data_IF_047904901153
#
_entry.id   IF_047904901153
#
_cell.length_a   1.000
_cell.length_b   1.000
_cell.length_c   1.000
_cell.angle_alpha   90.00
_cell.angle_beta   90.00
_cell.angle_gamma   90.00
#
_symmetry.space_group_name_H-M   'P 1'
#
loop_
_entity.id
_entity.type
_entity.pdbx_description
1 polymer ?
#
# COMPACT_ATOMS: atom_id res chain seq x y z
N UNK A 1 11.21 3.19 29.00
CA UNK A 1 9.51 2.85 28.68
C UNK A 1 9.71 1.96 27.41
N UNK A 2 9.39 0.56 27.89
CA UNK A 2 9.79 -0.40 26.45
C UNK A 2 7.78 -0.44 25.90
N UNK A 3 7.33 0.20 24.89
CA UNK A 3 5.94 -0.09 24.97
C UNK A 3 6.25 -1.24 24.17
N UNK A 4 5.80 -2.17 24.45
CA UNK A 4 4.79 -3.19 23.90
C UNK A 4 3.74 -3.30 22.84
N UNK A 5 4.25 -3.55 21.58
CA UNK A 5 2.87 -2.81 20.59
C UNK A 5 1.41 -2.74 21.39
N UNK A 6 0.75 -1.40 21.41
CA UNK A 6 -0.02 -1.24 21.75
C UNK A 6 -0.17 0.16 22.26
N UNK A 7 -0.76 0.88 22.23
CA UNK A 7 -0.68 2.42 23.18
C UNK A 7 -2.06 2.46 23.67
N UNK A 8 -2.20 2.60 25.09
CA UNK A 8 -3.74 2.25 26.13
C UNK A 8 -3.91 3.52 25.75
N UNK A 9 -5.07 3.98 25.57
CA UNK A 9 -6.21 4.60 25.08
C UNK A 9 -7.23 4.54 26.01
N UNK A 10 -7.78 5.80 27.19
CA UNK A 10 -8.31 5.69 27.98
C UNK A 10 -9.60 6.50 28.03
N UNK A 11 -9.79 6.90 26.58
CA UNK A 11 -11.31 7.88 25.94
C UNK A 11 -12.25 6.65 25.19
N UNK A 12 -13.40 6.81 25.87
CA UNK A 12 -14.39 5.91 24.74
C UNK A 12 -14.94 6.79 23.50
N UNK A 13 -14.08 8.23 23.43
CA UNK A 13 -15.33 8.01 22.40
C UNK A 13 -13.78 8.33 21.40
N UNK A 14 -14.52 8.38 19.90
CA UNK A 14 -13.85 8.16 18.91
C UNK A 14 -13.22 9.29 18.21
N UNK A 15 -11.78 9.59 18.13
CA UNK A 15 -11.16 11.01 17.92
C UNK A 15 -11.58 11.38 16.81
N UNK A 16 -12.10 10.97 15.57
CA UNK A 16 -12.79 11.49 14.66
C UNK A 16 -14.23 12.33 14.95
N UNK A 17 -15.28 10.75 14.96
CA UNK A 17 -16.76 11.41 15.24
C UNK A 17 -17.07 12.28 16.58
N UNK A 18 -15.85 11.94 17.65
CA UNK A 18 -16.00 12.20 18.93
C UNK A 18 -18.12 11.40 19.43
N UNK A 19 -18.12 10.69 18.83
CA UNK A 19 -19.47 9.63 19.82
C UNK A 19 -18.31 8.23 20.40
N UNK A 20 -19.14 8.54 21.33
CA UNK A 20 -18.96 7.26 22.68
C UNK A 20 -19.31 5.71 21.67
N UNK A 21 -18.36 5.02 22.11
CA UNK A 21 -18.65 4.05 21.38
C UNK A 21 -17.44 3.04 21.77
N UNK A 22 -17.79 1.47 21.01
CA UNK A 22 -16.48 0.50 21.46
C UNK A 22 -15.73 0.80 20.00
N UNK A 23 -14.43 1.41 20.59
CA UNK A 23 -13.03 1.80 20.10
C UNK A 23 -12.57 0.46 19.15
N UNK A 24 -12.31 0.63 17.81
CA UNK A 24 -11.15 -0.63 17.44
C UNK A 24 -9.91 -0.57 17.52
N UNK A 25 -8.85 -1.38 17.41
CA UNK A 25 -7.69 -1.53 16.94
C UNK A 25 -7.24 -0.93 15.88
N UNK A 26 -6.49 0.77 15.72
CA UNK A 26 -5.86 1.11 14.14
C UNK A 26 -4.56 0.98 14.39
N UNK A 27 -4.05 0.91 12.91
CA UNK A 27 -2.64 1.05 12.83
C UNK A 27 -2.75 2.57 12.43
N UNK A 28 -1.71 3.48 13.35
CA UNK A 28 -1.28 4.69 12.69
C UNK A 28 -1.14 5.10 11.68
N UNK A 29 0.04 3.58 11.22
CA UNK A 29 0.51 4.01 9.67
C UNK A 29 0.14 2.31 9.06
N UNK A 30 -0.90 2.41 8.22
CA UNK A 30 -1.38 1.40 7.18
C UNK A 30 -0.63 0.61 7.41
N UNK A 31 -1.32 -0.85 8.16
CA UNK A 31 -0.42 -1.73 8.17
C UNK A 31 -0.42 -2.46 6.62
N UNK A 32 -1.12 -2.27 5.77
CA UNK A 32 -1.10 -2.65 4.23
C UNK A 32 0.56 -1.98 3.68
N UNK A 33 1.18 -1.22 4.29
CA UNK A 33 2.58 -0.75 3.84
C UNK A 33 3.71 -0.63 5.16
N UNK A 34 3.40 -1.70 6.31
CA UNK A 34 3.89 -2.52 7.12
C UNK A 34 4.39 -1.52 8.42
N UNK A 35 3.09 -0.83 8.52
CA UNK A 35 2.95 0.21 9.80
C UNK A 35 2.76 -1.07 11.04
N UNK A 36 3.10 -0.48 12.00
CA UNK A 36 2.81 -1.74 13.35
C UNK A 36 2.41 -1.01 14.48
N UNK A 37 2.42 -0.03 14.42
CA UNK A 37 2.22 1.35 15.84
C UNK A 37 0.73 0.99 15.74
N UNK A 38 0.02 0.71 16.87
CA UNK A 38 -1.25 0.23 16.97
C UNK A 38 -1.77 1.02 18.39
N UNK A 39 -3.28 1.88 18.01
CA UNK A 39 -3.98 2.28 19.49
C UNK A 39 -5.58 2.27 18.96
N UNK A 40 -6.30 2.09 19.93
CA UNK A 40 -7.70 1.90 20.09
C UNK A 40 -8.25 3.52 20.22
N UNK A 41 -8.40 4.31 18.99
CA UNK A 41 -9.19 5.49 19.21
C UNK A 41 -10.42 5.66 18.36
N UNK A 42 -10.54 4.92 17.50
CA UNK A 42 -11.36 5.00 16.19
C UNK A 42 -12.77 3.85 16.53
N UNK A 43 -13.95 4.31 16.31
CA UNK A 43 -14.71 4.14 16.28
C UNK A 43 -14.87 2.72 14.87
N UNK A 44 -15.56 1.85 15.24
CA UNK A 44 -15.34 0.35 13.36
C UNK A 44 -16.14 1.38 12.81
N UNK A 45 -16.96 2.57 12.42
CA UNK A 45 -17.17 2.79 11.41
C UNK A 45 -16.64 3.63 10.79
N UNK A 46 -15.94 4.67 11.10
CA UNK A 46 -14.82 5.28 11.19
C UNK A 46 -13.60 4.77 10.17
N UNK A 47 -13.29 3.87 11.30
CA UNK A 47 -12.43 3.00 10.83
C UNK A 47 -12.48 2.39 9.39
N UNK A 48 -13.25 1.74 9.31
CA UNK A 48 -13.64 0.85 8.17
C UNK A 48 -13.74 1.78 7.17
N UNK A 49 -14.25 3.08 7.03
CA UNK A 49 -14.35 3.96 5.97
C UNK A 49 -13.28 4.84 5.86
N UNK A 50 -12.19 4.54 6.69
CA UNK A 50 -11.15 5.19 6.33
C UNK A 50 -9.92 3.86 5.44
N UNK A 51 -10.70 2.55 5.87
CA UNK A 51 -10.01 0.89 5.12
C UNK A 51 -10.23 1.12 3.74
N UNK A 52 -11.78 1.01 3.72
CA UNK A 52 -12.66 1.13 1.98
C UNK A 52 -12.45 2.25 1.21
N UNK A 53 -11.79 3.70 2.02
CA UNK A 53 -11.64 5.14 1.10
C UNK A 53 -10.33 5.09 1.03
N UNK A 54 -9.59 6.36 1.26
CA UNK A 54 -8.36 6.48 1.10
C UNK A 54 -7.10 5.61 1.41
N UNK A 55 -7.26 4.66 2.05
CA UNK A 55 -6.40 3.92 2.83
C UNK A 55 -6.31 2.44 1.41
N UNK A 56 -7.49 2.26 0.77
CA UNK A 56 -7.77 1.22 -0.31
C UNK A 56 -6.56 0.65 -0.90
N UNK A 57 -5.69 2.34 -1.64
CA UNK A 57 -5.33 2.24 -2.75
C UNK A 57 -3.86 2.19 -2.27
N UNK A 58 -3.81 2.88 -1.08
CA UNK A 58 -2.35 3.32 -0.49
C UNK A 58 -1.42 2.27 -0.66
N UNK A 59 -1.33 0.94 -0.71
CA UNK A 59 -0.32 0.09 -1.26
C UNK A 59 -0.23 -0.11 -2.35
N UNK A 60 -0.86 0.34 -3.54
CA UNK A 60 -0.27 0.40 -4.84
C UNK A 60 -0.18 1.44 -5.15
N UNK A 61 -0.03 2.75 -4.63
CA UNK A 61 0.32 4.14 -4.45
C UNK A 61 2.16 3.92 -5.66
N UNK A 62 2.01 4.36 -6.87
CA UNK A 62 3.28 4.41 -7.15
C UNK A 62 4.22 5.08 -6.60
N UNK A 63 4.38 5.96 -5.67
CA UNK A 63 5.42 6.59 -4.97
C UNK A 63 5.33 5.56 -3.68
N UNK A 64 4.57 5.07 -3.33
CA UNK A 64 5.37 3.67 -2.38
C UNK A 64 6.00 2.89 -2.66
N UNK A 65 5.43 2.15 -4.29
CA UNK A 65 6.31 0.96 -4.65
C UNK A 65 7.32 1.83 -4.79
N UNK A 66 7.97 2.72 -5.34
CA UNK A 66 9.18 3.38 -5.79
C UNK A 66 9.81 3.44 -4.70
N UNK A 67 9.63 4.14 -3.32
CA UNK A 67 10.38 4.06 -2.77
C UNK A 67 10.23 2.59 -1.66
N UNK A 68 9.44 1.42 -1.79
CA UNK A 68 10.04 0.47 -1.23
C UNK A 68 10.90 0.04 -2.20
N UNK A 69 11.06 -0.12 -3.30
CA UNK A 69 12.00 -0.26 -4.25
C UNK A 69 13.34 0.13 -3.79
N UNK A 70 13.59 0.55 -3.48
CA UNK A 70 15.05 1.45 -3.14
C UNK A 70 15.75 0.88 -2.28
N UNK A 71 15.36 0.02 -1.34
CA UNK A 71 15.70 -1.04 -0.39
C UNK A 71 16.14 -2.35 -0.74
N UNK A 72 15.84 -2.46 -1.85
CA UNK A 72 16.11 -3.78 -2.73
C UNK A 72 15.89 -5.01 -1.78
N UNK A 73 16.93 -5.65 -1.47
CA UNK A 73 16.35 -7.39 -0.39
C UNK A 73 15.77 -6.76 0.91
N UNK A 74 15.95 -5.80 1.47
CA UNK A 74 16.40 -5.78 2.58
C UNK A 74 14.72 -5.65 3.42
N UNK A 75 13.89 -5.75 2.65
CA UNK A 75 12.12 -5.86 2.77
C UNK A 75 11.72 -6.35 1.84
N UNK A 76 12.40 -6.92 0.79
CA UNK A 76 11.57 -8.32 0.07
C UNK A 76 10.21 -8.46 0.32
N UNK A 77 9.63 -9.11 1.37
CA UNK A 77 8.48 -9.83 1.84
C UNK A 77 7.53 -8.58 1.48
N UNK A 78 7.81 -7.19 2.10
CA UNK A 78 6.91 -6.16 2.37
C UNK A 78 6.65 -5.87 1.41
N UNK A 79 7.96 -5.33 0.07
CA UNK A 79 7.85 -4.98 -1.33
C UNK A 79 7.23 -6.19 -2.08
N UNK A 80 7.32 -6.95 -2.04
CA UNK A 80 6.31 -8.25 -3.21
C UNK A 80 5.29 -8.20 -2.44
N UNK A 81 4.56 -7.80 -1.16
CA UNK A 81 3.10 -7.39 -0.91
C UNK A 81 2.49 -6.34 -1.52
N UNK A 82 3.16 -5.17 -1.93
CA UNK A 82 3.07 -4.10 -2.33
C UNK A 82 2.64 -4.04 -3.88
N UNK A 83 3.50 -5.49 -4.76
CA UNK A 83 3.22 -5.32 -5.83
C UNK A 83 2.20 -5.92 -6.02
N UNK A 84 1.24 -7.02 -5.29
CA UNK A 84 0.08 -7.74 -5.24
C UNK A 84 -1.21 -6.71 -5.73
N UNK A 85 -1.74 -7.08 -6.66
CA UNK A 85 -3.12 -5.70 -7.27
C UNK A 85 -2.44 -4.44 -8.02
N UNK A 86 -0.88 -4.31 -8.33
CA UNK A 86 -0.64 -3.52 -9.05
C UNK A 86 -0.27 -3.98 -10.73
N UNK A 87 -0.67 -3.19 -11.57
CA UNK A 87 -0.42 -3.39 -13.03
C UNK A 87 0.59 -3.30 -13.77
N UNK A 88 0.83 -4.42 -14.28
CA UNK A 88 1.49 -4.06 -15.56
C UNK A 88 2.04 -4.83 -16.67
N UNK A 89 2.74 -4.26 -17.32
CA UNK A 89 2.61 -4.28 -19.19
C UNK A 89 4.10 -5.48 -19.80
N UNK A 90 3.24 -5.83 -19.95
CA UNK A 90 3.78 -6.79 -20.90
C UNK A 90 4.08 -7.02 -22.54
N UNK A 91 5.05 -6.87 -23.15
CA UNK A 91 5.07 -7.45 -24.70
C UNK A 91 5.26 -8.75 -25.40
N UNK A 92 4.19 -8.71 -26.37
CA UNK A 92 4.72 -10.48 -26.84
C UNK A 92 4.95 -9.57 -28.26
N UNK A 93 5.75 -9.37 -29.19
CA UNK A 93 5.91 -9.01 -30.52
C UNK A 93 4.94 -7.69 -30.73
N UNK A 94 4.37 -7.79 -31.83
CA UNK A 94 3.37 -6.56 -31.67
C UNK A 94 2.20 -6.07 -30.88
N UNK A 95 1.77 -7.36 -29.54
CA UNK A 95 0.90 -6.98 -28.63
C UNK A 95 1.36 -6.89 -27.53
N UNK A 96 1.17 -5.57 -26.90
CA UNK A 96 0.97 -5.17 -25.82
C UNK A 96 -0.36 -5.49 -24.80
N UNK A 97 0.01 -6.10 -23.56
CA UNK A 97 -1.12 -6.33 -22.74
C UNK A 97 -0.72 -5.35 -21.61
N UNK A 98 -1.75 -5.08 -20.60
CA UNK A 98 -1.23 -4.78 -19.03
C UNK A 98 -2.33 -5.56 -18.26
N UNK A 99 -1.98 -5.96 -17.18
CA UNK A 99 -2.63 -7.02 -16.36
C UNK A 99 -1.93 -6.72 -14.91
N UNK A 100 -2.95 -7.01 -13.93
CA UNK A 100 -2.77 -6.75 -12.66
C UNK A 100 -2.06 -7.97 -12.14
N UNK A 101 -0.83 -7.91 -11.25
CA UNK A 101 -0.26 -8.93 -10.43
C UNK A 101 -1.27 -9.66 -9.60
N UNK A 102 -0.92 -11.03 -9.76
CA UNK A 102 -1.90 -11.54 -8.81
C UNK A 102 -1.39 -11.86 -6.93
N UNK A 103 -1.94 -13.25 -6.32
CA UNK A 103 -1.49 -12.85 -4.75
C UNK A 103 -0.55 -14.44 -5.17
N UNK A 104 -0.71 -15.32 -6.30
CA UNK A 104 0.38 -15.98 -6.40
C UNK A 104 1.51 -15.54 -7.31
N UNK A 105 1.36 -14.05 -7.51
CA UNK A 105 2.67 -13.10 -7.76
C UNK A 105 2.85 -13.42 -9.63
N UNK A 106 1.56 -14.11 -9.94
CA UNK A 106 1.62 -14.24 -11.27
C UNK A 106 0.77 -13.47 -11.91
N UNK A 107 1.52 -13.31 -13.61
CA UNK A 107 0.10 -12.48 -14.37
C UNK A 107 -0.86 -12.98 -14.82
N UNK A 108 -1.85 -13.03 -14.75
CA UNK A 108 -3.07 -14.08 -14.92
C UNK A 108 -3.46 -14.31 -16.36
N UNK A 109 -3.86 -15.34 -17.45
CA UNK A 109 -4.68 -15.20 -18.56
C UNK A 109 -5.04 -14.25 -19.00
N UNK A 110 -4.84 -13.53 -20.43
CA UNK A 110 -5.41 -12.31 -21.12
C UNK A 110 -5.30 -12.73 -22.35
N UNK A 111 -6.72 -12.06 -22.98
CA UNK A 111 -6.66 -12.45 -24.74
C UNK A 111 -6.02 -10.76 -25.15
N UNK A 112 -5.33 -10.96 -26.24
CA UNK A 112 -4.36 -9.78 -27.04
C UNK A 112 -5.26 -9.25 -28.23
N UNK A 113 -4.74 -8.27 -28.92
CA UNK A 113 -5.41 -7.60 -29.81
C UNK A 113 -5.91 -8.68 -30.78
N UNK A 114 -5.17 -9.10 -31.18
CA UNK A 114 -4.90 -10.48 -32.43
C UNK A 114 -6.35 -11.25 -32.02
N UNK A 115 -6.56 -11.43 -30.90
CA UNK A 115 -7.68 -12.22 -30.33
C UNK A 115 -6.70 -13.80 -29.93
N UNK A 116 -5.50 -13.92 -29.91
CA UNK A 116 -4.83 -14.65 -29.42
C UNK A 116 -4.87 -14.84 -27.24
N UNK A 117 -4.69 -15.84 -26.79
CA UNK A 117 -4.52 -15.60 -25.34
C UNK A 117 -3.24 -16.32 -24.95
N UNK A 118 -3.05 -15.27 -24.23
CA UNK A 118 -1.77 -15.58 -23.04
C UNK A 118 -1.96 -16.10 -21.75
N UNK A 119 -1.07 -17.26 -21.26
CA UNK A 119 -1.61 -17.89 -20.39
C UNK A 119 -0.27 -17.93 -19.63
N UNK A 120 -0.35 -18.24 -17.99
CA UNK A 120 0.82 -18.62 -17.32
C UNK A 120 0.93 -19.84 -17.45
N UNK A 121 2.34 -20.24 -17.64
CA UNK A 121 3.03 -21.69 -17.99
C UNK A 121 1.82 -22.68 -16.84
N UNK A 122 2.17 -22.24 -15.90
CA UNK A 122 1.36 -22.97 -14.57
C UNK A 122 0.04 -23.49 -14.56
N UNK A 123 -0.52 -22.49 -15.72
CA UNK A 123 -1.88 -22.74 -16.20
C UNK A 123 -2.41 -23.35 -17.46
N UNK A 124 -1.22 -23.46 -18.36
CA UNK A 124 -0.72 -23.78 -19.92
C UNK A 124 -2.01 -25.42 -20.25
N UNK A 125 -1.03 -26.40 -19.02
CA UNK A 125 -2.08 -27.34 -19.20
C UNK A 125 -3.45 -27.58 -19.18
N UNK A 126 -4.23 -27.16 -17.62
CA UNK A 126 -5.49 -27.05 -17.60
C UNK A 126 -6.01 -26.23 -19.17
N UNK A 127 -5.80 -25.59 -19.33
CA UNK A 127 -6.23 -24.58 -20.61
C UNK A 127 -6.33 -25.39 -21.74
N UNK A 128 -4.69 -25.89 -22.24
CA UNK A 128 -4.95 -26.73 -23.50
C UNK A 128 -6.00 -27.71 -23.34
N UNK A 129 -6.19 -28.56 -22.52
CA UNK A 129 -7.35 -29.79 -22.51
C UNK A 129 -8.45 -28.98 -22.22
N UNK A 130 -8.82 -27.86 -21.32
CA UNK A 130 -9.70 -27.09 -21.85
C UNK A 130 -10.61 -26.86 -23.33
N UNK A 131 -9.58 -26.32 -24.45
CA UNK A 131 -9.60 -25.97 -25.40
C UNK A 131 -9.93 -26.80 -26.24
N UNK A 132 -9.06 -27.90 -26.11
CA UNK A 132 -9.02 -29.33 -27.28
C UNK A 132 -10.48 -29.97 -26.77
N UNK A 133 -10.71 -30.20 -25.65
CA UNK A 133 -11.99 -31.09 -25.10
C UNK A 133 -13.27 -29.96 -25.74
N UNK A 134 -13.08 -28.76 -25.96
CA UNK A 134 -14.36 -28.44 -26.50
C UNK A 134 -14.66 -28.28 -27.72
N UNK A 135 -13.50 -28.35 -28.63
CA UNK A 135 -12.97 -28.42 -29.89
C UNK A 135 -13.54 -29.67 -30.15
N UNK A 136 -13.82 -31.21 -29.46
CA UNK A 136 -14.49 -32.42 -29.35
C UNK A 136 -12.98 -33.14 -29.73
N UNK A 137 -11.70 -32.73 -29.30
CA UNK A 137 -11.04 -33.89 -29.23
C UNK A 137 -10.77 -34.39 -28.03
N UNK A 138 -10.23 -35.87 -28.20
CA UNK A 138 -10.07 -37.57 -27.03
C UNK A 138 -9.20 -37.31 -26.52
N UNK A 139 -9.20 -37.81 -25.05
CA UNK A 139 -8.59 -38.11 -24.23
C UNK A 139 -7.11 -38.30 -24.83
N UNK A 140 -6.63 -39.07 -25.77
CA UNK A 140 -5.47 -39.62 -26.02
C UNK A 140 -4.78 -38.35 -26.90
N UNK A 141 -5.70 -37.61 -27.84
CA UNK A 141 -5.43 -36.50 -28.26
C UNK A 141 -5.09 -35.10 -27.14
N UNK A 142 -5.34 -34.72 -26.58
CA UNK A 142 -5.45 -34.24 -25.40
C UNK A 142 -4.07 -34.14 -25.04
N UNK A 143 -3.87 -35.43 -24.23
CA UNK A 143 -2.27 -35.85 -23.26
C UNK A 143 -1.60 -35.42 -24.60
N UNK A 144 -1.49 -36.16 -25.81
CA UNK A 144 -0.47 -36.05 -27.05
C UNK A 144 0.10 -34.81 -27.07
N UNK A 145 -1.04 -34.03 -26.88
CA UNK A 145 -0.83 -31.91 -27.23
C UNK A 145 -0.33 -31.56 -26.40
N UNK A 146 -0.47 -32.34 -24.81
CA UNK A 146 0.08 -31.44 -23.52
C UNK A 146 1.45 -31.97 -23.90
N UNK A 147 2.01 -33.08 -24.13
CA UNK A 147 3.21 -33.49 -24.20
C UNK A 147 3.83 -32.88 -25.21
N UNK A 148 3.38 -33.04 -26.33
CA UNK A 148 4.07 -32.15 -27.63
C UNK A 148 4.34 -30.48 -26.69
N UNK A 149 3.65 -30.19 -26.18
CA UNK A 149 3.71 -28.80 -25.69
C UNK A 149 4.61 -28.72 -24.61
N UNK A 150 4.89 -29.78 -23.73
CA UNK A 150 5.69 -29.81 -22.66
C UNK A 150 7.16 -30.04 -23.29
N UNK A 151 7.49 -30.89 -23.91
CA UNK A 151 8.50 -30.75 -24.86
C UNK A 151 9.34 -30.06 -25.85
N UNK A 152 8.32 -29.33 -25.83
CA UNK A 152 8.87 -27.96 -27.17
C UNK A 152 10.05 -27.12 -26.76
N UNK A 153 10.83 -26.90 -26.93
CA UNK A 153 11.69 -25.50 -27.06
C UNK A 153 11.01 -24.13 -27.06
N UNK A 154 11.30 -23.57 -25.95
CA UNK A 154 10.88 -22.11 -25.83
C UNK A 154 10.98 -21.56 -27.33
N UNK A 155 10.05 -20.34 -27.21
CA UNK A 155 9.83 -19.70 -28.40
C UNK A 155 9.59 -20.36 -30.05
N UNK A 156 8.79 -21.83 -29.73
CA UNK A 156 8.46 -22.53 -31.00
C UNK A 156 6.69 -22.49 -30.67
N UNK A 157 6.49 -22.30 -32.26
CA UNK A 157 5.26 -22.79 -32.26
C UNK A 157 4.69 -23.84 -32.41
N UNK A 158 3.61 -24.82 -31.87
CA UNK A 158 3.28 -25.99 -31.59
C UNK A 158 1.58 -25.69 -32.45
N UNK A 159 1.70 -26.77 -33.38
CA UNK A 159 0.48 -27.09 -33.79
C UNK A 159 -0.37 -28.53 -32.72
N UNK A 160 -1.55 -27.89 -31.95
CA UNK A 160 -2.14 -29.15 -31.01
C UNK A 160 -2.88 -29.70 -31.74
N UNK A 161 -3.15 -29.73 -32.96
CA UNK A 161 -4.72 -30.24 -33.84
C UNK A 161 -5.78 -29.31 -33.25
N UNK A 162 -6.62 -29.69 -34.40
CA UNK A 162 -8.05 -28.96 -34.19
C UNK A 162 -8.16 -27.21 -33.82
N UNK A 163 -7.16 -26.65 -34.48
CA UNK A 163 -7.21 -25.27 -34.60
C UNK A 163 -6.28 -24.67 -34.00
N UNK A 164 -5.87 -25.02 -32.81
CA UNK A 164 -5.17 -24.92 -32.33
C UNK A 164 -3.56 -24.75 -32.16
N UNK A 165 -2.85 -23.74 -32.21
CA UNK A 165 -1.70 -23.60 -32.32
C UNK A 165 -1.29 -22.44 -30.83
N UNK A 166 -0.25 -23.19 -30.36
CA UNK A 166 0.54 -22.43 -29.14
C UNK A 166 2.17 -22.39 -29.41
N UNK A 167 2.18 -21.02 -29.34
CA UNK A 167 3.83 -20.27 -28.76
C UNK A 167 4.53 -20.26 -27.67
N UNK A 168 5.24 -21.28 -26.98
CA UNK A 168 5.80 -21.75 -25.69
C UNK A 168 6.68 -20.18 -25.38
N UNK A 169 6.49 -18.87 -25.19
CA UNK A 169 6.70 -17.88 -24.68
C UNK A 169 7.93 -18.18 -23.69
N UNK A 170 9.11 -17.42 -23.85
CA UNK A 170 10.59 -17.64 -22.42
C UNK A 170 10.81 -16.02 -22.19
N UNK A 171 11.19 -16.16 -20.86
CA UNK A 171 11.47 -14.61 -20.62
C UNK A 171 11.10 -13.40 -21.45
N UNK A 172 9.83 -12.88 -20.94
CA UNK A 172 9.02 -11.71 -21.33
C UNK A 172 9.12 -10.82 -20.03
N UNK A 173 9.50 -9.89 -19.66
CA UNK A 173 9.86 -9.10 -19.23
C UNK A 173 8.65 -8.24 -18.52
N UNK A 174 7.94 -8.45 -17.34
CA UNK A 174 7.18 -7.50 -17.55
C UNK A 174 7.73 -6.11 -16.34
N UNK A 175 6.64 -5.19 -16.82
CA UNK A 175 7.41 -3.84 -16.10
C UNK A 175 6.43 -3.44 -15.31
N UNK A 176 6.42 -2.45 -14.07
CA UNK A 176 4.96 -1.62 -13.56
C UNK A 176 4.88 -0.75 -14.25
N UNK A 177 3.87 -0.57 -14.40
CA UNK A 177 2.86 0.81 -15.19
C UNK A 177 3.03 1.74 -14.57
N UNK A 178 2.97 2.17 -13.43
CA UNK A 178 2.82 3.12 -12.34
C UNK A 178 2.24 3.84 -12.53
N UNK A 179 0.79 4.15 -12.91
CA UNK A 179 -0.35 4.39 -13.48
C UNK A 179 -1.45 4.15 -12.63
N UNK A 180 -1.12 3.58 -11.82
CA UNK A 180 -2.20 3.53 -10.28
C UNK A 180 -2.35 4.91 -9.71
N UNK A 181 -3.74 5.41 -9.34
CA UNK A 181 -3.85 6.94 -8.77
C UNK A 181 -2.33 7.12 -7.41
N UNK A 182 -2.38 8.00 -7.48
CA UNK A 182 -1.01 8.71 -6.63
C UNK A 182 -1.54 8.96 -5.03
N UNK A 183 -0.70 8.74 -3.75
CA UNK A 183 -1.18 8.73 -2.67
C UNK A 183 -2.05 9.59 -2.32
N UNK A 184 -2.91 9.37 -1.99
CA UNK A 184 -3.74 10.05 -0.97
C UNK A 184 -3.69 11.04 0.05
N UNK A 185 -3.44 12.47 -0.31
CA UNK A 185 -3.04 13.32 1.47
C UNK A 185 -3.52 13.00 2.09
N UNK A 186 -4.85 12.60 2.18
CA UNK A 186 -5.52 12.10 3.23
C UNK A 186 -4.68 11.23 4.38
N UNK A 187 -3.62 10.09 3.45
CA UNK A 187 -2.92 9.47 4.34
C UNK A 187 -2.21 9.72 5.74
N UNK A 188 -1.45 10.69 5.31
CA UNK A 188 -0.49 11.16 6.03
C UNK A 188 -1.18 12.56 7.04
N UNK A 189 -1.90 13.33 6.29
CA UNK A 189 -3.21 13.91 7.29
C UNK A 189 -3.66 12.96 8.71
N UNK A 190 -4.37 11.76 8.13
CA UNK A 190 -4.61 10.45 8.96
C UNK A 190 -3.54 10.08 9.87
N UNK A 191 -1.70 9.93 10.08
CA UNK A 191 -1.13 9.65 10.68
C UNK A 191 -0.72 10.32 11.35
N UNK A 192 -0.72 11.90 11.18
CA UNK A 192 -0.22 12.97 11.96
C UNK A 192 -1.77 13.58 12.52
N UNK A 193 -2.56 13.71 12.58
CA UNK A 193 -3.74 13.41 12.90
C UNK A 193 -4.17 12.21 14.27
N UNK A 194 -3.49 11.54 13.88
CA UNK A 194 -3.85 10.72 15.27
C UNK A 194 -2.35 10.03 16.34
N UNK A 195 -1.19 10.48 15.80
CA UNK A 195 -0.16 10.65 16.34
C UNK A 195 -0.12 12.22 17.46
N UNK A 196 -0.78 12.98 16.67
CA UNK A 196 -0.94 14.54 17.95
C UNK A 196 -1.91 13.72 18.60
N UNK A 197 -3.32 13.26 18.43
CA UNK A 197 -4.31 12.46 19.03
C UNK A 197 -3.48 11.52 20.41
N UNK A 198 -2.44 10.88 19.85
CA UNK A 198 -1.68 10.32 20.86
C UNK A 198 -1.31 11.29 21.92
N UNK A 199 -0.56 12.14 21.96
CA UNK A 199 0.45 13.24 22.27
C UNK A 199 -0.65 14.28 23.30
N UNK A 200 -2.06 14.22 22.67
CA UNK A 200 -3.00 15.43 23.44
C UNK A 200 -3.70 14.55 24.27
N UNK A 201 -3.62 13.78 24.20
CA UNK A 201 -4.69 12.32 24.96
C UNK A 201 -6.29 13.09 25.24
N UNK A 202 -6.56 12.78 26.31
CA UNK A 202 -8.49 13.58 25.76
C UNK A 202 -8.13 14.88 26.01
N UNK A 203 -7.12 16.26 25.64
CA UNK A 203 -7.31 17.23 25.05
C UNK A 203 -7.64 17.11 23.52
N UNK A 204 -7.64 16.07 22.58
CA UNK A 204 -8.09 16.24 21.12
C UNK A 204 -9.41 16.41 21.20
N UNK A 205 -10.32 16.06 22.14
CA UNK A 205 -11.63 16.48 22.22
C UNK A 205 -12.46 17.78 22.78
N UNK A 206 -11.45 18.57 23.10
CA UNK A 206 -11.43 20.71 22.90
C UNK A 206 -12.04 21.29 21.73
N UNK A 207 -12.57 22.03 22.36
CA UNK A 207 -13.43 22.73 20.78
C UNK A 207 -12.33 23.89 20.42
N UNK A 208 -11.13 23.33 19.99
CA UNK A 208 -10.11 23.86 18.83
C UNK A 208 -11.15 23.46 17.21
N UNK A 209 -10.62 24.72 16.39
CA UNK A 209 -11.66 24.81 15.04
C UNK A 209 -10.51 23.87 14.42
N UNK A 210 -8.97 24.30 14.13
CA UNK A 210 -7.96 23.28 13.86
C UNK A 210 -8.72 21.65 13.91
N UNK A 211 -8.40 21.22 15.10
CA UNK A 211 -8.76 19.88 14.98
C UNK A 211 -10.14 19.44 14.70
N UNK A 212 -11.34 20.49 14.98
CA UNK A 212 -12.37 20.02 14.24
C UNK A 212 -12.02 20.04 12.54
N UNK A 213 -11.49 21.28 12.18
CA UNK A 213 -11.46 20.77 10.40
C UNK A 213 -10.82 19.50 9.92
N UNK A 214 -9.72 19.26 10.61
CA UNK A 214 -9.09 18.26 10.24
C UNK A 214 -10.27 16.89 10.60
N UNK A 215 -10.81 16.58 11.69
CA UNK A 215 -11.91 16.13 11.56
C UNK A 215 -12.91 15.90 9.90
N UNK A 216 -13.24 16.88 10.07
CA UNK A 216 -14.20 17.33 8.79
C UNK A 216 -13.87 17.13 7.81
N UNK A 217 -12.05 16.88 7.13
CA UNK A 217 -11.54 16.52 6.39
C UNK A 217 -11.59 15.08 6.11
N UNK A 218 -11.23 14.32 7.37
CA UNK A 218 -11.26 13.06 7.05
C UNK A 218 -12.47 12.46 6.96
N UNK A 219 -13.56 12.97 7.90
CA UNK A 219 -14.93 12.87 7.63
C UNK A 219 -15.32 12.63 6.09
N UNK A 220 -15.19 13.60 5.58
CA UNK A 220 -15.93 14.11 4.31
C UNK A 220 -14.39 13.27 2.88
N UNK A 221 -13.85 13.10 3.36
CA UNK A 221 -12.61 12.56 2.69
C UNK A 221 -12.21 13.90 1.28
N UNK A 222 -11.94 14.85 2.21
CA UNK A 222 -11.63 16.51 1.24
C UNK A 222 -10.23 16.28 1.02
N UNK A 223 -9.80 15.71 -0.10
CA UNK A 223 -8.15 15.82 -0.53
C UNK A 223 -7.86 17.33 -0.97
N UNK A 224 -8.94 18.06 -1.48
CA UNK A 224 -7.88 19.31 -1.91
C UNK A 224 -7.58 19.99 -0.48
N UNK A 225 -8.50 19.47 0.64
CA UNK A 225 -8.49 20.77 1.86
C UNK A 225 -7.43 19.96 2.26
N UNK A 226 -7.01 18.41 2.52
CA UNK A 226 -6.01 17.53 3.13
C UNK A 226 -4.75 18.32 2.06
N UNK A 227 -4.36 18.48 1.26
CA UNK A 227 -3.23 19.16 0.58
C UNK A 227 -2.99 20.03 1.39
N UNK A 228 -3.90 21.57 1.03
CA UNK A 228 -3.75 22.36 1.88
C UNK A 228 -2.95 22.46 2.98
N UNK A 229 -2.85 21.37 3.82
CA UNK A 229 -2.15 21.43 4.81
C UNK A 229 -1.16 20.14 4.95
N UNK A 230 -0.31 20.01 3.86
CA UNK A 230 0.85 19.28 3.60
C UNK A 230 1.47 19.64 2.88
N UNK A 231 3.06 19.67 3.21
CA UNK A 231 4.12 19.77 2.55
C UNK A 231 4.92 18.47 2.06
N UNK A 232 4.95 18.30 0.66
CA UNK A 232 5.83 17.34 0.26
C UNK A 232 7.36 16.92 -0.14
N UNK A 233 8.09 16.21 0.05
CA UNK A 233 9.36 16.30 -0.20
C UNK A 233 10.00 14.93 0.16
N UNK A 234 10.93 14.72 -0.84
CA UNK A 234 11.75 13.62 -0.87
C UNK A 234 13.03 13.50 -0.03
N UNK A 235 13.15 12.60 1.19
CA UNK A 235 14.74 12.83 1.69
C UNK A 235 15.82 12.18 0.98
N UNK A 236 17.22 12.76 1.16
CA UNK A 236 18.30 13.09 0.34
C UNK A 236 19.19 11.48 0.48
N UNK A 237 18.80 10.97 1.90
CA UNK A 237 19.31 9.50 1.65
C UNK A 237 18.16 8.87 2.34
N UNK A 238 18.08 7.61 1.67
CA UNK A 238 16.78 6.68 2.05
C UNK A 238 17.54 5.47 2.52
N UNK A 239 16.51 5.10 4.22
CA UNK A 239 16.78 3.81 5.11
C UNK A 239 15.14 3.22 5.22
N UNK A 240 15.09 1.84 5.41
CA UNK A 240 13.71 1.57 5.16
C UNK A 240 13.50 1.17 6.41
N UNK A 241 12.96 2.71 6.98
CA UNK A 241 12.18 2.41 8.02
C UNK A 241 10.52 3.93 7.49
N UNK A 242 9.96 3.48 8.42
CA UNK A 242 8.67 4.49 8.81
C UNK A 242 9.09 4.88 10.02
N UNK A 243 8.36 6.69 9.86
CA UNK A 243 8.93 7.40 11.34
C UNK A 243 7.75 8.75 11.16
N UNK A 244 7.26 9.32 12.62
CA UNK A 244 6.63 9.82 12.46
C UNK A 244 7.07 10.60 13.64
N UNK A 245 7.07 12.43 13.59
CA UNK A 245 8.13 13.28 14.43
C UNK A 245 7.25 14.19 14.55
N UNK A 246 6.67 14.88 15.81
CA UNK A 246 6.21 16.37 16.23
C UNK A 246 7.26 16.93 16.10
N UNK A 247 7.18 18.33 15.08
CA UNK A 247 8.63 19.17 15.40
C UNK A 247 8.47 20.22 16.30
N UNK A 248 7.58 20.22 16.86
CA UNK A 248 7.55 21.21 17.90
C UNK A 248 6.25 22.43 17.19
N UNK A 249 6.24 24.09 17.29
CA UNK A 249 5.21 24.56 16.82
C UNK A 249 5.99 25.96 16.39
N UNK A 250 6.34 26.22 15.35
CA UNK A 250 6.77 26.79 14.23
C UNK A 250 6.50 27.45 12.91
N UNK A 251 5.82 28.01 12.78
CA UNK A 251 4.75 28.98 13.53
C UNK A 251 3.12 28.25 14.19
N UNK A 252 3.01 27.13 13.76
CA UNK A 252 2.09 26.13 14.11
C UNK A 252 2.78 24.49 14.60
N UNK A 253 1.69 24.44 15.12
CA UNK A 253 1.77 22.82 15.67
C UNK A 253 2.81 21.50 13.88
N UNK A 254 3.52 20.77 13.52
CA UNK A 254 3.75 20.14 12.84
C UNK A 254 4.31 19.00 13.22
N UNK A 255 3.71 18.29 12.18
CA UNK A 255 4.25 16.47 12.37
C UNK A 255 5.08 16.19 10.76
N UNK A 256 5.92 15.96 11.00
CA UNK A 256 6.80 14.79 10.00
C UNK A 256 6.27 13.43 10.01
N UNK A 257 5.39 12.95 8.96
CA UNK A 257 5.30 11.84 8.40
C UNK A 257 6.45 11.18 7.27
N UNK A 258 6.77 10.05 7.82
CA UNK A 258 8.21 9.68 6.80
C UNK A 258 7.70 7.94 6.61
N UNK A 259 7.89 7.97 5.12
CA UNK A 259 7.16 6.60 4.88
C UNK A 259 8.75 6.09 4.04
N UNK A 260 9.06 4.57 4.27
CA UNK A 260 10.39 4.11 3.62
C UNK A 260 11.34 5.07 3.62
N UNK A 261 11.70 5.94 4.79
CA UNK A 261 12.37 6.96 4.79
C UNK A 261 12.89 7.60 3.60
N UNK A 262 12.08 7.47 2.67
CA UNK A 262 12.02 8.40 1.60
C UNK A 262 11.19 9.27 1.25
N UNK A 263 10.02 9.15 1.60
CA UNK A 263 8.91 10.18 1.26
C UNK A 263 8.74 10.48 2.77
N UNK A 264 8.83 11.87 2.52
CA UNK A 264 8.40 13.41 4.09
C UNK A 264 7.20 13.74 3.49
N UNK A 265 6.75 14.30 4.37
CA UNK A 265 5.58 14.35 4.67
C UNK A 265 5.49 15.98 5.53
N UNK A 266 5.44 16.90 5.63
CA UNK A 266 5.37 18.05 6.74
C UNK A 266 3.85 18.30 6.73
N UNK A 267 3.09 17.71 7.96
CA UNK A 267 1.30 18.53 7.93
C UNK A 267 1.70 19.11 9.44
N UNK A 268 0.62 20.25 8.64
CA UNK A 268 1.06 21.56 9.60
C UNK A 268 -0.65 21.76 9.89
N UNK A 269 -0.87 21.89 11.60
CA UNK A 269 -1.98 22.17 12.43
C UNK A 269 -1.99 23.61 12.78
N UNK A 270 -2.67 24.42 12.11
CA UNK A 270 -2.33 26.34 11.64
C UNK A 270 -2.82 26.39 13.05
N UNK A 271 -3.07 26.99 14.07
CA UNK A 271 -3.35 27.53 15.26
C UNK A 271 -3.35 26.47 16.39
N UNK A 272 -2.98 25.50 16.21
CA UNK A 272 -2.59 24.59 17.44
C UNK A 272 -1.53 24.86 18.12
N UNK A 273 -1.22 24.65 19.45
CA UNK A 273 0.08 25.10 20.22
C UNK A 273 -0.27 23.81 21.01
N UNK A 274 0.79 22.41 20.90
CA UNK A 274 0.96 21.12 21.45
C UNK A 274 2.01 21.83 22.49
N UNK A 275 1.96 21.76 23.96
CA UNK A 275 2.93 22.24 24.97
C UNK A 275 3.66 21.12 25.54
N UNK A 276 4.24 20.11 24.59
CA UNK A 276 5.41 19.04 24.48
C UNK A 276 6.71 19.52 23.79
N UNK A 277 7.83 18.53 24.46
CA UNK A 277 8.95 18.45 23.75
C UNK A 277 8.93 17.70 22.08
N UNK A 278 9.55 18.13 21.44
CA UNK A 278 9.97 17.39 19.64
C UNK A 278 9.67 15.22 20.73
N UNK A 279 8.85 14.89 19.88
CA UNK A 279 9.10 13.43 20.76
C UNK A 279 9.17 12.94 18.70
N UNK A 280 9.29 11.82 18.76
CA UNK A 280 9.77 11.33 17.58
C UNK A 280 9.35 9.30 17.77
N UNK A 281 8.66 8.87 16.85
CA UNK A 281 8.50 7.17 16.82
C UNK A 281 9.09 6.85 15.00
N UNK A 282 9.84 5.87 15.28
CA UNK A 282 10.00 5.05 14.28
C UNK A 282 10.56 4.13 14.36
N UNK A 283 10.05 3.14 13.15
CA UNK A 283 9.88 1.43 12.55
C UNK A 283 11.02 1.15 11.81
N UNK A 284 11.72 -0.08 12.33
CA UNK A 284 12.58 0.23 11.32
C UNK A 284 11.68 -1.56 10.27
N UNK A 285 11.64 -1.48 9.19
CA UNK A 285 11.04 -2.20 8.39
C UNK A 285 11.74 -3.64 8.25
N UNK A 286 13.36 -3.47 8.22
CA UNK A 286 14.02 -4.75 8.38
C UNK A 286 13.72 -5.47 9.54
N UNK A 287 13.91 -4.91 10.95
CA UNK A 287 13.85 -5.93 11.69
C UNK A 287 12.33 -6.42 12.50
N UNK A 288 11.59 -5.03 12.01
CA UNK A 288 10.17 -5.13 12.78
C UNK A 288 10.35 -4.33 14.08
N UNK A 289 11.31 -3.28 14.69
CA UNK A 289 11.45 -2.97 15.82
C UNK A 289 11.31 -1.70 15.87
N UNK A 290 10.41 -1.12 16.76
CA UNK A 290 9.68 0.27 16.82
C UNK A 290 10.36 1.07 18.14
N UNK A 291 10.76 2.44 18.29
CA UNK A 291 11.08 3.28 19.47
C UNK A 291 10.29 4.57 19.13
N UNK A 292 10.48 4.83 20.95
CA UNK A 292 9.87 6.12 20.59
C UNK A 292 11.11 6.93 21.86
N UNK A 293 11.81 8.25 21.03
CA UNK A 293 12.44 9.14 21.34
C UNK A 293 11.96 10.55 21.90
N UNK A 294 11.99 11.42 23.20
CA UNK A 294 11.67 12.50 23.42
C UNK A 294 13.00 13.66 23.78
N UNK A 295 12.45 14.42 23.10
CA UNK A 295 14.18 15.03 23.39
C UNK A 295 14.20 15.96 24.28
N UNK A 296 15.15 15.97 25.42
CA UNK A 296 14.95 16.94 26.35
C UNK A 296 14.39 18.26 26.20
N UNK A 297 13.81 19.16 26.51
CA UNK A 297 14.21 20.45 26.55
C UNK A 297 15.31 20.79 26.34
N UNK A 298 15.77 22.01 25.95
CA UNK A 298 16.94 22.63 25.65
C UNK A 298 16.29 23.68 27.31
N UNK A 299 16.98 23.53 27.83
CA UNK A 299 16.73 25.00 29.42
C UNK A 299 17.04 26.14 28.52
#
# INVERSE_FOLDING_TARGET
MTISSGLNWNDTRCIVCMQEADLSIEHIIPRSIGGILTCSFLCKSCNERFGAGFEADTRIAPEIRKAAGQHGESISDLRDRLEVGARYKQSFGDNDRTAELRKDRVLGAAKLKDSSLIVPEKEAEQKIRSMLGKSGASDREINSAVKSWEEAPPNTEVDLGHGVVIKKWQNHPAHPTYDEPALSPLVPLKIAFEFVSLILGGAVYQRNHTLQEVRRILTDQDEASADALIEVGLATATAPFHGIAFQGNRPNAQVQVRLFGTLRFIVEFPSLGIKTAPITYTHDLRTGVDEIRSRARAS
#
